data_IF_567606480191
#
_entry.id   IF_567606480191
#
_cell.length_a   1.000
_cell.length_b   1.000
_cell.length_c   1.000
_cell.angle_alpha   90.00
_cell.angle_beta   90.00
_cell.angle_gamma   90.00
#
_symmetry.space_group_name_H-M   'P 1'
#
loop_
_entity.id
_entity.type
_entity.pdbx_description
1 polymer ?
#
# COMPACT_ATOMS: atom_id res chain seq x y z
N UNK A 1 3.66 -23.91 11.70
CA UNK A 1 2.88 -22.90 11.62
C UNK A 1 3.78 -21.22 11.44
N UNK A 2 2.93 -20.42 10.67
CA UNK A 2 3.85 -19.20 10.28
C UNK A 2 3.65 -17.89 11.39
N UNK A 3 4.33 -17.29 11.15
CA UNK A 3 4.28 -15.91 12.12
C UNK A 3 2.86 -15.18 12.15
N UNK A 4 2.79 -15.28 10.91
CA UNK A 4 1.21 -14.29 10.48
C UNK A 4 0.17 -15.41 11.13
N UNK A 5 0.07 -16.29 10.88
CA UNK A 5 -0.52 -17.09 11.47
C UNK A 5 -0.96 -17.36 13.15
N UNK A 6 0.39 -17.23 13.46
CA UNK A 6 -0.25 -17.13 14.82
C UNK A 6 -0.64 -15.64 15.72
N UNK A 7 -0.20 -15.00 14.85
CA UNK A 7 -1.20 -13.53 14.78
C UNK A 7 -2.89 -13.84 14.66
N UNK A 8 -3.04 -14.17 14.05
CA UNK A 8 -4.68 -14.63 13.31
C UNK A 8 -5.19 -15.07 14.27
N UNK A 9 -4.58 -16.10 15.01
CA UNK A 9 -4.97 -17.15 15.53
C UNK A 9 -5.81 -16.66 17.06
N UNK A 10 -4.29 -15.34 17.63
CA UNK A 10 -4.41 -14.54 18.95
C UNK A 10 -5.99 -13.72 18.72
N UNK A 11 -5.79 -12.81 17.78
CA UNK A 11 -6.71 -12.38 16.95
C UNK A 11 -8.00 -13.14 17.43
N UNK A 12 -8.18 -14.33 16.67
CA UNK A 12 -9.49 -14.84 16.97
C UNK A 12 -9.82 -15.64 17.89
N UNK A 13 -8.54 -15.74 18.88
CA UNK A 13 -8.50 -16.27 20.50
C UNK A 13 -9.35 -15.02 21.12
N UNK A 14 -9.26 -14.06 20.69
CA UNK A 14 -9.92 -12.64 21.90
C UNK A 14 -11.12 -12.11 21.43
N UNK A 15 -11.49 -13.20 20.49
CA UNK A 15 -13.14 -13.05 20.51
C UNK A 15 -14.24 -14.40 20.79
N UNK A 16 -15.18 -14.13 21.63
CA UNK A 16 -15.96 -14.92 22.05
C UNK A 16 -17.19 -15.22 20.97
N UNK A 17 -17.47 -14.40 19.93
CA UNK A 17 -18.74 -14.42 19.14
C UNK A 17 -18.23 -13.92 17.50
N UNK A 18 -18.95 -14.42 16.59
CA UNK A 18 -18.68 -13.89 15.40
C UNK A 18 -19.13 -12.47 14.74
N UNK A 19 -19.92 -12.08 15.98
CA UNK A 19 -19.92 -10.23 15.52
C UNK A 19 -18.71 -9.75 16.10
N UNK A 20 -18.73 -9.95 17.35
CA UNK A 20 -17.38 -9.15 17.52
C UNK A 20 -16.09 -9.63 17.02
N UNK A 21 -15.81 -10.84 15.82
CA UNK A 21 -14.78 -10.85 15.17
C UNK A 21 -15.02 -10.11 13.64
N UNK A 22 -16.33 -9.97 13.31
CA UNK A 22 -16.41 -9.25 12.19
C UNK A 22 -16.06 -7.95 12.72
N UNK A 23 -16.46 -7.15 13.82
CA UNK A 23 -16.14 -6.04 14.05
C UNK A 23 -14.66 -5.50 13.88
N UNK A 24 -13.86 -7.05 15.01
CA UNK A 24 -12.32 -6.75 15.04
C UNK A 24 -11.50 -6.49 13.45
N UNK A 25 -12.04 -7.35 12.79
CA UNK A 25 -11.57 -6.97 11.12
C UNK A 25 -12.12 -5.97 10.12
N UNK A 26 -13.65 -5.56 10.77
CA UNK A 26 -13.70 -4.20 9.85
C UNK A 26 -12.87 -2.89 10.72
N UNK A 27 -12.82 -3.15 12.12
CA UNK A 27 -11.65 -1.95 12.59
C UNK A 27 -10.60 -2.30 12.01
N UNK A 28 -9.54 -3.17 11.89
CA UNK A 28 -8.39 -3.40 11.37
C UNK A 28 -8.08 -3.33 10.07
N UNK A 29 -9.46 -2.85 8.87
CA UNK A 29 -9.21 -2.54 7.93
C UNK A 29 -9.25 -0.95 7.97
N UNK A 30 -10.11 -0.21 8.76
CA UNK A 30 -9.96 1.02 9.09
C UNK A 30 -8.56 1.43 9.19
N UNK A 31 -7.74 0.56 10.04
CA UNK A 31 -6.82 1.04 10.75
C UNK A 31 -5.69 0.95 9.77
N UNK A 32 -5.69 0.34 9.14
CA UNK A 32 -4.64 -0.06 7.93
C UNK A 32 -5.04 0.79 6.85
N UNK A 33 -6.17 1.27 6.59
CA UNK A 33 -6.15 2.13 5.85
C UNK A 33 -5.94 4.04 5.99
N UNK A 34 -6.23 4.08 7.33
CA UNK A 34 -5.97 5.33 7.84
C UNK A 34 -4.31 5.93 8.20
N UNK A 35 -3.56 4.52 8.79
CA UNK A 35 -2.44 4.20 9.08
C UNK A 35 -1.47 4.22 7.66
N UNK A 36 -1.82 3.87 6.46
CA UNK A 36 -1.39 3.92 5.15
C UNK A 36 -1.34 5.61 4.56
N UNK A 37 -2.73 6.38 5.36
CA UNK A 37 -3.02 7.89 4.31
C UNK A 37 -1.61 8.56 6.12
N UNK A 38 -1.59 8.66 7.14
CA UNK A 38 -0.64 9.34 8.29
C UNK A 38 0.53 9.02 7.88
N UNK A 39 0.93 7.60 7.50
CA UNK A 39 2.33 7.48 7.23
C UNK A 39 2.67 8.33 5.91
N UNK A 40 1.91 8.21 4.90
CA UNK A 40 1.98 9.23 3.43
C UNK A 40 1.97 10.94 3.72
N UNK A 41 1.14 11.33 4.84
CA UNK A 41 1.05 12.71 5.07
C UNK A 41 2.55 12.86 6.07
N UNK A 42 3.18 11.76 6.90
CA UNK A 42 4.73 11.80 7.51
C UNK A 42 5.52 11.52 6.54
N UNK A 43 5.68 11.22 4.93
CA UNK A 43 6.31 11.16 4.32
C UNK A 43 6.50 11.89 3.72
N UNK A 44 5.20 12.83 3.18
CA UNK A 44 4.74 14.32 2.61
C UNK A 44 5.67 15.53 4.06
N UNK A 45 5.70 15.65 4.77
CA UNK A 45 5.98 16.52 5.78
C UNK A 45 7.47 16.06 6.31
N UNK A 46 8.03 14.98 5.90
CA UNK A 46 9.15 14.84 5.79
C UNK A 46 10.29 15.27 4.69
N UNK A 47 9.74 15.25 3.65
CA UNK A 47 10.22 16.10 2.60
C UNK A 47 10.63 17.49 2.46
N UNK A 48 9.72 18.06 3.07
CA UNK A 48 9.70 19.67 3.85
C UNK A 48 10.89 19.71 4.89
N UNK A 49 10.69 18.83 5.92
CA UNK A 49 11.93 19.22 7.05
C UNK A 49 13.17 18.93 6.59
N UNK A 50 13.46 17.61 5.77
CA UNK A 50 14.80 16.69 6.00
C UNK A 50 16.13 17.76 4.85
N UNK A 51 16.98 17.83 6.00
CA UNK A 51 17.80 18.64 4.71
C UNK A 51 18.21 17.79 3.29
N UNK A 52 18.95 18.52 2.60
CA UNK A 52 18.40 18.14 1.12
C UNK A 52 19.60 16.48 0.98
N UNK A 53 20.92 16.37 1.49
CA UNK A 53 21.37 15.06 1.75
C UNK A 53 20.82 14.23 2.59
N UNK A 54 19.19 14.27 2.82
CA UNK A 54 18.31 13.00 3.59
C UNK A 54 17.40 13.07 2.87
N UNK A 55 16.30 13.87 2.37
CA UNK A 55 15.17 14.25 1.65
C UNK A 55 14.93 13.07 1.03
N UNK A 56 15.88 12.72 0.27
CA UNK A 56 15.71 11.27 -0.46
C UNK A 56 15.63 10.05 0.44
N UNK A 57 16.03 10.31 2.07
CA UNK A 57 15.78 8.85 2.96
C UNK A 57 14.08 8.93 3.14
N UNK A 58 13.43 10.21 2.95
CA UNK A 58 11.73 9.91 3.11
C UNK A 58 10.86 8.88 2.48
N UNK A 59 11.29 8.52 1.18
CA UNK A 59 11.43 7.13 0.78
C UNK A 59 11.23 6.02 1.42
N UNK A 60 11.54 6.34 2.04
CA UNK A 60 12.14 4.67 3.46
C UNK A 60 10.36 4.32 3.89
N UNK A 61 9.66 5.59 4.22
CA UNK A 61 8.50 5.62 4.83
C UNK A 61 7.31 4.76 3.94
N UNK A 62 7.81 4.97 2.43
CA UNK A 62 6.71 4.23 1.81
C UNK A 62 7.04 2.37 1.88
N UNK A 63 7.97 2.13 2.50
CA UNK A 63 8.50 1.08 2.70
C UNK A 63 7.43 0.26 3.51
N UNK A 64 7.36 0.14 4.24
CA UNK A 64 6.30 -0.32 5.45
C UNK A 64 4.92 -0.66 5.08
N UNK A 65 4.35 0.72 4.02
CA UNK A 65 3.19 0.05 3.16
C UNK A 65 3.86 -0.96 2.31
N UNK A 66 4.29 -0.72 1.64
CA UNK A 66 4.34 -2.03 0.57
C UNK A 66 4.78 -3.08 0.93
N UNK A 67 5.81 -3.34 2.24
CA UNK A 67 5.99 -4.74 2.16
C UNK A 67 4.76 -5.20 3.33
N UNK A 68 3.91 -4.18 3.83
CA UNK A 68 2.56 -4.60 4.91
C UNK A 68 1.36 -5.36 3.39
N UNK A 69 1.01 -4.62 2.66
CA UNK A 69 0.83 -5.01 1.36
C UNK A 69 0.84 -6.36 1.06
N UNK A 70 2.05 -6.78 0.30
CA UNK A 70 3.09 -7.67 -0.07
C UNK A 70 2.88 -8.94 0.84
N UNK A 71 3.07 -8.55 2.54
CA UNK A 71 2.84 -10.03 3.33
C UNK A 71 1.48 -10.03 3.05
N UNK A 72 0.56 -8.92 3.40
CA UNK A 72 -1.20 -9.32 3.31
C UNK A 72 -1.38 -9.98 2.20
N UNK A 73 -1.14 -9.59 0.97
CA UNK A 73 -1.52 -10.55 -0.47
C UNK A 73 -0.82 -12.00 -0.32
N UNK A 74 0.70 -12.44 -0.33
CA UNK A 74 1.61 -13.45 -0.21
C UNK A 74 0.67 -14.29 0.97
N UNK A 75 0.26 -13.60 1.91
CA UNK A 75 -0.26 -14.64 2.66
C UNK A 75 -1.70 -15.58 2.94
N UNK A 76 -2.67 -13.90 1.76
CA UNK A 76 -3.96 -14.98 1.35
C UNK A 76 -4.01 -15.49 0.09
N UNK A 77 -3.05 -15.28 -0.88
CA UNK A 77 -2.94 -16.42 -2.07
C UNK A 77 -2.84 -17.66 -1.70
N UNK A 78 -2.27 -17.89 -0.79
CA UNK A 78 -1.79 -19.10 0.02
C UNK A 78 -3.19 -19.97 0.54
N UNK A 79 -4.05 -19.41 0.96
CA UNK A 79 -5.53 -19.65 0.89
C UNK A 79 -6.78 -20.11 0.33
N UNK A 80 -6.67 -18.55 -0.67
CA UNK A 80 -8.13 -18.11 -0.82
C UNK A 80 -7.64 -17.98 -2.58
N UNK A 81 -8.08 -17.60 -3.51
CA UNK A 81 -7.84 -16.66 -4.83
C UNK A 81 -8.04 -15.48 -4.44
N UNK A 82 -7.33 -14.85 -5.18
CA UNK A 82 -6.81 -12.92 -4.74
C UNK A 82 -8.46 -12.55 -5.64
N UNK A 83 -9.11 -11.84 -4.11
CA UNK A 83 -10.25 -11.11 -4.48
C UNK A 83 -10.02 -10.35 -5.79
N UNK A 84 -11.05 -9.45 -5.98
CA UNK A 84 -11.35 -8.75 -7.16
C UNK A 84 -10.84 -7.12 -6.32
N UNK A 85 -10.95 -7.09 -7.63
CA UNK A 85 -10.01 -5.55 -7.22
C UNK A 85 -10.82 -4.40 -6.13
N UNK A 86 -10.44 -3.96 -5.03
CA UNK A 86 -11.56 -2.75 -4.66
C UNK A 86 -11.44 -1.98 -5.46
N UNK A 87 -12.93 -1.39 -5.65
CA UNK A 87 -12.68 -0.40 -6.14
C UNK A 87 -12.85 0.95 -5.28
N UNK A 88 -11.20 1.64 -5.68
CA UNK A 88 -10.79 3.06 -4.75
C UNK A 88 -11.70 3.94 -5.29
N UNK A 89 -11.59 4.54 -4.12
CA UNK A 89 -12.84 5.84 -4.53
C UNK A 89 -12.09 6.69 -5.27
N UNK A 90 -12.65 7.71 -6.11
CA UNK A 90 -12.08 8.92 -6.99
C UNK A 90 -11.40 9.72 -5.89
N UNK A 91 -11.58 9.41 -4.44
CA UNK A 91 -11.06 10.91 -3.46
C UNK A 91 -9.74 10.22 -2.48
N UNK A 92 -10.02 8.67 -2.81
CA UNK A 92 -9.01 8.26 -2.05
C UNK A 92 -7.52 8.15 -3.07
N UNK A 93 -8.06 8.46 -5.06
CA UNK A 93 -6.93 8.74 -5.75
C UNK A 93 -6.15 10.05 -5.23
N UNK A 94 -7.38 11.09 -5.05
CA UNK A 94 -6.81 12.52 -4.99
C UNK A 94 -6.51 12.92 -4.14
N UNK A 95 -6.27 11.92 -2.69
CA UNK A 95 -5.39 12.42 -1.49
C UNK A 95 -4.36 11.57 -1.45
N UNK A 96 -4.28 10.31 -2.47
CA UNK A 96 -2.92 9.72 -2.67
C UNK A 96 -2.00 10.68 -3.48
N UNK A 97 -3.05 11.15 -4.65
CA UNK A 97 -2.03 12.04 -5.62
C UNK A 97 -1.69 13.56 -4.82
N UNK A 98 -2.72 14.29 -4.26
CA UNK A 98 -2.17 15.40 -3.22
C UNK A 98 -0.75 15.11 -2.21
N UNK A 99 -1.01 13.88 -1.48
CA UNK A 99 0.71 13.80 -0.45
C UNK A 99 1.45 13.79 -1.34
N UNK A 100 1.41 12.88 -2.46
CA UNK A 100 2.79 12.64 -3.46
C UNK A 100 3.16 14.07 -3.93
N UNK A 101 2.59 14.66 -4.46
CA UNK A 101 2.31 16.60 -5.46
C UNK A 101 2.97 17.50 -4.18
N UNK A 102 2.64 16.98 -2.68
CA UNK A 102 3.00 18.33 -1.35
C UNK A 102 4.47 17.11 -1.27
N UNK A 103 4.94 16.18 -1.21
CA UNK A 103 5.96 15.65 -1.13
C UNK A 103 6.83 16.12 -2.35
N UNK A 104 7.10 15.93 -3.38
CA UNK A 104 7.09 16.03 -4.44
C UNK A 104 8.09 17.89 -4.62
N UNK A 105 6.89 18.88 -4.19
CA UNK A 105 6.95 19.95 -4.29
C UNK A 105 8.00 20.78 -3.24
N UNK A 106 7.57 19.95 -1.95
CA UNK A 106 8.95 20.09 -0.81
C UNK A 106 10.17 19.44 -1.07
N UNK A 107 10.37 18.28 -1.59
CA UNK A 107 11.85 17.82 -1.93
C UNK A 107 12.53 18.88 -3.44
N UNK A 108 11.59 19.05 -4.29
CA UNK A 108 12.35 20.34 -5.38
C UNK A 108 12.40 21.51 -4.79
N UNK A 109 11.24 22.10 -3.90
CA UNK A 109 12.22 23.74 -3.00
C UNK A 109 13.47 23.50 -2.60
N UNK A 110 13.70 22.74 -1.97
CA UNK A 110 15.12 22.12 -0.90
C UNK A 110 16.11 21.71 -2.08
N UNK A 111 15.61 21.04 -2.99
CA UNK A 111 17.20 19.96 -3.97
C UNK A 111 17.69 21.70 -4.74
N UNK A 112 16.66 22.50 -5.38
CA UNK A 112 16.90 23.86 -6.37
C UNK A 112 17.92 25.01 -5.55
N UNK A 113 17.74 24.78 -3.86
CA UNK A 113 18.81 25.45 -2.95
C UNK A 113 20.42 25.56 -3.39
N UNK A 114 20.95 24.45 -4.60
CA UNK A 114 22.35 24.13 -4.65
C UNK A 114 22.19 23.68 -5.95
N UNK A 115 21.52 22.94 -6.87
CA UNK A 115 21.42 22.18 -7.91
C UNK A 115 20.43 21.57 -8.06
N UNK A 116 19.92 22.10 -9.12
CA UNK A 116 18.23 21.33 -9.76
C UNK A 116 18.47 19.61 -10.27
N UNK A 117 18.22 19.28 -9.11
CA UNK A 117 18.26 17.49 -9.23
C UNK A 117 16.67 17.48 -9.94
N UNK A 118 16.44 17.00 -10.92
CA UNK A 118 14.82 16.85 -11.31
C UNK A 118 14.75 15.25 -11.61
N UNK A 119 15.42 14.46 -11.18
CA UNK A 119 15.54 13.28 -11.81
C UNK A 119 14.33 13.01 -10.80
N UNK A 120 14.54 12.69 -9.21
CA UNK A 120 13.71 11.96 -8.20
C UNK A 120 12.00 13.09 -8.31
N UNK A 121 11.93 14.11 -8.99
CA UNK A 121 10.27 14.51 -9.02
C UNK A 121 9.55 13.92 -10.27
N UNK A 122 10.83 13.68 -11.11
CA UNK A 122 10.54 13.03 -12.38
C UNK A 122 10.28 11.59 -12.26
N UNK A 123 10.82 10.99 -11.26
CA UNK A 123 10.80 9.63 -10.80
C UNK A 123 9.53 9.10 -10.21
N UNK A 124 8.96 10.11 -9.33
CA UNK A 124 7.96 10.10 -8.91
C UNK A 124 6.84 10.35 -9.27
N UNK A 125 6.83 11.16 -10.60
CA UNK A 125 5.55 11.70 -11.12
C UNK A 125 5.57 10.01 -12.37
N UNK A 126 6.57 9.81 -13.17
CA UNK A 126 6.49 8.56 -13.69
C UNK A 126 5.90 7.35 -12.66
N UNK A 127 6.44 7.09 -11.78
CA UNK A 127 6.36 6.18 -10.79
C UNK A 127 4.29 6.12 -10.51
N UNK A 128 3.89 6.79 -9.69
CA UNK A 128 2.74 7.26 -10.02
C UNK A 128 1.87 6.60 -11.13
N UNK A 129 2.08 7.35 -12.28
CA UNK A 129 1.53 6.90 -13.85
C UNK A 129 1.55 5.57 -14.00
N UNK A 130 2.64 5.11 -13.58
CA UNK A 130 2.75 3.97 -14.16
C UNK A 130 2.22 2.89 -12.57
N UNK A 131 1.91 3.45 -11.71
CA UNK A 131 1.45 2.36 -10.73
C UNK A 131 -0.09 2.16 -11.14
N UNK A 132 -0.74 3.67 -10.91
CA UNK A 132 -2.28 3.84 -11.62
C UNK A 132 -2.77 3.36 -13.07
N UNK A 133 -1.81 2.82 -14.07
CA UNK A 133 -1.99 2.33 -15.33
C UNK A 133 -1.97 0.68 -15.00
N UNK A 134 -0.77 0.19 -14.36
CA UNK A 134 -0.24 -1.21 -13.89
C UNK A 134 -1.02 -1.86 -12.93
N UNK A 135 -1.13 -1.30 -11.96
CA UNK A 135 -1.55 -1.86 -10.62
C UNK A 135 -2.73 -2.72 -11.17
N UNK A 136 -3.71 -1.63 -11.53
CA UNK A 136 -5.08 -2.35 -11.98
C UNK A 136 -5.09 -3.69 -12.79
N UNK A 137 -4.37 -3.45 -13.93
CA UNK A 137 -3.91 -4.58 -15.49
C UNK A 137 -2.92 -5.89 -14.48
N UNK A 138 -2.25 -5.57 -13.43
CA UNK A 138 -1.56 -6.80 -12.85
C UNK A 138 -2.52 -7.89 -11.71
N UNK A 139 -3.49 -6.81 -11.05
CA UNK A 139 -4.23 -7.32 -10.40
C UNK A 139 -5.24 -8.61 -10.75
N UNK A 140 -6.13 -7.90 -12.03
CA UNK A 140 -6.74 -8.69 -12.64
C UNK A 140 -6.26 -10.38 -13.65
N UNK A 141 -4.90 -9.64 -13.81
CA UNK A 141 -4.03 -10.92 -14.10
C UNK A 141 -3.69 -11.76 -13.00
N UNK A 142 -4.09 -11.51 -11.54
CA UNK A 142 -3.31 -12.19 -10.87
C UNK A 142 -4.59 -13.24 -10.82
N UNK A 143 -6.04 -12.32 -10.52
CA UNK A 143 -6.97 -13.41 -10.13
C UNK A 143 -7.51 -14.04 -11.25
N UNK A 144 -7.18 -14.04 -12.38
CA UNK A 144 -7.62 -14.94 -13.89
C UNK A 144 -6.35 -15.88 -13.45
N UNK A 145 -5.29 -15.81 -13.37
CA UNK A 145 -4.45 -17.02 -12.78
C UNK A 145 -4.65 -17.94 -11.44
N UNK A 146 -4.98 -17.21 -10.66
CA UNK A 146 -5.64 -18.33 -8.84
C UNK A 146 -6.81 -18.71 -9.53
N UNK A 147 -7.79 -18.14 -9.90
CA UNK A 147 -8.85 -18.96 -10.48
C UNK A 147 -9.10 -19.86 -11.43
N UNK A 148 -7.73 -20.32 -12.72
CA UNK A 148 -7.80 -21.09 -13.31
C UNK A 148 -7.00 -22.09 -12.14
N UNK A 149 -6.26 -21.87 -11.46
CA UNK A 149 -5.42 -22.81 -10.69
C UNK A 149 -6.56 -23.60 -9.17
N UNK A 150 -7.84 -22.74 -9.76
CA UNK A 150 -8.40 -23.42 -8.14
C UNK A 150 -9.88 -24.57 -9.34
N UNK A 151 -10.08 -23.64 -10.40
CA UNK A 151 -10.97 -24.46 -11.06
C UNK A 151 -10.06 -25.77 -11.85
N UNK A 152 -8.39 -25.57 -12.03
CA UNK A 152 -8.37 -27.00 -12.63
C UNK A 152 -7.85 -27.87 -11.27
N UNK A 153 -8.02 -27.52 -10.14
CA UNK A 153 -8.14 -28.60 -8.63
C UNK A 153 -9.93 -29.34 -8.50
N UNK A 154 -10.86 -28.57 -9.13
CA UNK A 154 -11.95 -28.81 -9.04
C UNK A 154 -12.50 -29.86 -10.23
N UNK A 155 -12.14 -29.88 -11.09
CA UNK A 155 -12.23 -30.99 -12.47
C UNK A 155 -11.17 -32.46 -12.69
N UNK A 156 -10.38 -32.71 -11.51
CA UNK A 156 -9.70 -33.60 -11.26
C UNK A 156 -10.62 -34.57 -9.65
#
# INVERSE_FOLDING_TARGET
MNYLDSIVKRYDAAVDDERERQLLHQSSTVYVRVHAFATMATFAIMCWILPDAYSAAALLLLLPIIVAELAGVFWLRKRMPYPGPLKVLPIEWATCAAFILIAVVGYMVRSNAGSPDWSVGLGAVVGAIAAALFVPRFAKRMRRRDQRRVDASLDE
#
